data_IF_899207124989
#
_entry.id   IF_899207124989
#
_cell.length_a   1.000
_cell.length_b   1.000
_cell.length_c   1.000
_cell.angle_alpha   90.00
_cell.angle_beta   90.00
_cell.angle_gamma   90.00
#
_symmetry.space_group_name_H-M   'P 1'
#
loop_
_entity.id
_entity.type
_entity.pdbx_description
1 polymer ?
#
# COMPACT_ATOMS: atom_id res chain seq x y z
N UNK A 1 -38.95 23.53 -67.33
CA UNK A 1 -38.57 21.97 -67.21
C UNK A 1 -37.11 22.01 -66.38
N UNK A 2 -37.08 21.87 -65.18
CA UNK A 2 -37.54 20.58 -64.31
C UNK A 2 -36.23 19.44 -64.23
N UNK A 3 -35.64 19.47 -62.92
CA UNK A 3 -34.55 17.80 -63.07
C UNK A 3 -33.75 17.98 -63.12
N UNK A 4 -32.54 18.43 -62.26
CA UNK A 4 -31.66 17.58 -61.92
C UNK A 4 -30.92 18.46 -60.31
N UNK A 5 -31.24 18.46 -59.22
CA UNK A 5 -30.57 18.88 -57.89
C UNK A 5 -31.14 18.25 -56.48
N UNK A 6 -30.89 16.66 -56.87
CA UNK A 6 -31.17 15.53 -55.68
C UNK A 6 -29.86 14.50 -55.57
N UNK A 7 -29.08 14.70 -55.83
CA UNK A 7 -28.07 13.74 -55.07
C UNK A 7 -26.62 14.00 -54.60
N UNK A 8 -26.22 15.26 -54.14
CA UNK A 8 -25.16 15.21 -53.46
C UNK A 8 -24.86 15.48 -51.96
N UNK A 9 -26.13 15.85 -51.83
CA UNK A 9 -26.42 16.03 -50.03
C UNK A 9 -26.73 14.64 -49.02
N UNK A 10 -26.23 13.32 -49.59
CA UNK A 10 -26.52 11.89 -48.87
C UNK A 10 -25.20 11.24 -48.00
N UNK A 11 -24.15 11.70 -49.04
CA UNK A 11 -23.03 11.14 -48.98
C UNK A 11 -22.04 12.12 -47.89
N UNK A 12 -22.31 13.12 -47.91
CA UNK A 12 -21.48 14.03 -46.51
C UNK A 12 -22.03 13.60 -45.06
N UNK A 13 -23.10 13.21 -44.74
CA UNK A 13 -23.37 12.60 -43.18
C UNK A 13 -23.30 11.53 -43.20
N UNK A 14 -22.78 10.25 -43.80
CA UNK A 14 -22.44 9.11 -43.66
C UNK A 14 -20.73 9.07 -43.36
N UNK A 15 -20.22 9.79 -43.98
CA UNK A 15 -18.51 10.05 -43.62
C UNK A 15 -18.36 10.97 -42.40
N UNK A 16 -19.77 11.47 -41.94
CA UNK A 16 -18.75 12.02 -40.52
C UNK A 16 -19.55 11.47 -39.46
N UNK A 17 -20.67 10.44 -39.64
CA UNK A 17 -20.84 9.52 -38.82
C UNK A 17 -19.83 8.80 -38.37
N UNK A 18 -19.42 7.79 -39.36
CA UNK A 18 -18.18 7.34 -39.40
C UNK A 18 -16.51 7.80 -39.19
N UNK A 19 -16.54 8.98 -38.99
CA UNK A 19 -15.30 9.55 -38.43
C UNK A 19 -15.58 10.14 -37.14
N UNK A 20 -16.82 10.23 -36.61
CA UNK A 20 -17.32 10.56 -34.98
C UNK A 20 -17.02 9.37 -34.12
N UNK A 21 -17.38 7.77 -34.74
CA UNK A 21 -17.10 7.09 -34.33
C UNK A 21 -15.51 5.89 -34.20
N UNK A 22 -14.11 6.48 -34.56
CA UNK A 22 -13.20 6.40 -34.12
C UNK A 22 -12.06 6.90 -32.91
N UNK A 23 -12.89 8.02 -32.36
CA UNK A 23 -12.02 8.60 -31.35
C UNK A 23 -12.76 8.03 -30.07
N UNK A 24 -13.55 7.22 -29.56
CA UNK A 24 -13.72 6.52 -28.61
C UNK A 24 -12.81 6.03 -28.23
N UNK A 25 -11.55 6.36 -27.36
CA UNK A 25 -11.00 5.97 -27.43
C UNK A 25 -11.40 4.93 -25.46
N UNK A 26 -11.07 3.45 -26.60
CA UNK A 26 -11.66 2.16 -25.44
C UNK A 26 -10.51 3.24 -23.88
N UNK A 27 -11.72 3.36 -23.04
CA UNK A 27 -11.32 3.72 -21.59
C UNK A 27 -10.66 2.55 -21.35
N UNK A 28 -9.41 2.42 -21.17
CA UNK A 28 -9.04 1.13 -20.51
C UNK A 28 -9.55 1.11 -19.07
N UNK A 29 -10.79 0.53 -18.62
CA UNK A 29 -11.24 0.29 -17.82
C UNK A 29 -10.67 -0.86 -16.85
N UNK A 30 -10.54 -0.57 -16.04
CA UNK A 30 -9.72 -1.53 -14.75
C UNK A 30 -10.32 -2.81 -14.59
N UNK A 31 -11.43 -3.04 -15.09
CA UNK A 31 -12.32 -4.26 -14.73
C UNK A 31 -13.44 -4.13 -15.61
N UNK A 32 -13.83 -5.52 -15.89
CA UNK A 32 -15.33 -5.63 -16.56
C UNK A 32 -16.66 -5.08 -15.78
N UNK A 33 -17.60 -3.89 -16.08
CA UNK A 33 -18.88 -4.06 -15.85
C UNK A 33 -19.95 -4.89 -16.22
N UNK A 34 -19.79 -5.71 -16.54
CA UNK A 34 -20.70 -7.13 -16.96
C UNK A 34 -21.48 -7.58 -15.39
N UNK A 35 -22.74 -7.86 -15.23
CA UNK A 35 -23.08 -8.08 -14.49
C UNK A 35 -22.74 -9.73 -13.43
N UNK A 36 -22.36 -10.36 -14.42
CA UNK A 36 -21.46 -11.29 -13.79
C UNK A 36 -19.74 -11.09 -13.23
N UNK A 37 -19.31 -10.45 -14.03
CA UNK A 37 -18.07 -9.61 -13.54
C UNK A 37 -18.11 -9.13 -12.38
N UNK A 38 -19.28 -7.96 -11.92
CA UNK A 38 -19.48 -7.26 -10.63
C UNK A 38 -20.04 -8.50 -9.68
N UNK A 39 -20.83 -9.42 -9.96
CA UNK A 39 -21.10 -10.55 -9.13
C UNK A 39 -20.05 -11.57 -8.44
N UNK A 40 -19.16 -11.89 -9.20
CA UNK A 40 -18.06 -12.74 -9.14
C UNK A 40 -17.10 -11.54 -8.20
N UNK A 41 -16.66 -10.11 -8.85
CA UNK A 41 -16.13 -9.64 -7.74
C UNK A 41 -15.99 -8.96 -5.92
N UNK A 42 -17.80 -9.46 -6.33
CA UNK A 42 -18.54 -8.83 -4.94
C UNK A 42 -18.32 -9.95 -3.94
N UNK A 43 -18.55 -10.92 -4.61
CA UNK A 43 -18.19 -12.72 -3.55
C UNK A 43 -17.14 -13.05 -3.25
N UNK A 44 -15.87 -12.28 -3.65
CA UNK A 44 -14.99 -13.14 -3.13
C UNK A 44 -14.11 -11.88 -1.98
N UNK A 45 -15.20 -10.65 -2.42
CA UNK A 45 -14.90 -9.81 -0.91
C UNK A 45 -13.82 -8.90 -1.32
N UNK A 46 -13.51 -7.95 -0.23
CA UNK A 46 -12.17 -7.07 -0.49
C UNK A 46 -10.95 -8.04 -0.21
N UNK A 47 -9.84 -8.04 -1.32
CA UNK A 47 -8.36 -8.53 -1.02
C UNK A 47 -7.42 -7.85 -0.48
N UNK A 48 -6.66 -8.26 0.53
CA UNK A 48 -6.15 -7.94 1.38
C UNK A 48 -4.71 -7.70 0.60
N UNK A 49 -3.91 -6.31 0.42
CA UNK A 49 -2.58 -5.87 -0.61
C UNK A 49 -1.42 -5.85 1.12
N UNK A 50 -0.93 -6.64 0.98
CA UNK A 50 0.78 -6.89 1.77
C UNK A 50 1.73 -6.15 0.61
N UNK A 51 1.52 -4.91 -0.34
CA UNK A 51 2.36 -4.65 -0.78
C UNK A 51 3.14 -3.55 -0.14
N UNK A 52 2.34 -2.72 1.07
CA UNK A 52 2.72 -1.80 1.63
C UNK A 52 3.61 -2.19 2.53
N UNK A 53 3.26 -3.61 3.35
CA UNK A 53 4.65 -4.10 4.31
C UNK A 53 5.53 -4.60 3.54
N UNK A 54 5.53 -4.89 2.14
CA UNK A 54 6.70 -5.45 0.96
C UNK A 54 7.24 -3.99 1.11
N UNK A 55 7.16 -2.72 0.81
CA UNK A 55 7.61 -1.98 0.22
C UNK A 55 8.65 -1.14 1.71
N UNK A 56 7.65 -1.38 2.87
CA UNK A 56 8.18 -0.40 3.54
C UNK A 56 9.09 -1.58 4.71
N UNK A 57 9.06 -2.68 4.75
CA UNK A 57 10.24 -3.72 4.60
C UNK A 57 11.63 -3.51 3.90
N UNK A 58 10.89 -3.40 2.25
CA UNK A 58 12.33 -3.05 1.28
C UNK A 58 12.96 -1.69 1.44
N UNK A 59 12.45 -0.45 1.16
CA UNK A 59 12.92 0.34 1.75
C UNK A 59 13.42 0.96 2.87
N UNK A 60 13.20 0.22 3.77
CA UNK A 60 14.12 0.47 5.20
C UNK A 60 15.11 -0.74 5.34
N UNK A 61 15.06 -1.98 4.92
CA UNK A 61 16.11 -3.13 4.76
C UNK A 61 17.16 -2.09 4.08
N UNK A 62 17.16 -1.59 2.76
CA UNK A 62 17.98 -0.91 1.73
C UNK A 62 18.64 -0.03 3.06
N UNK A 63 17.54 0.96 3.00
CA UNK A 63 18.12 2.36 4.02
C UNK A 63 18.92 1.87 5.39
N UNK A 64 18.91 1.00 5.83
CA UNK A 64 19.48 0.80 6.85
C UNK A 64 21.03 0.07 6.95
N UNK A 65 20.68 -0.92 6.11
CA UNK A 65 21.90 -1.68 5.93
C UNK A 65 23.14 -1.39 4.87
N UNK A 66 22.46 -0.13 3.92
CA UNK A 66 23.11 0.73 3.49
C UNK A 66 23.97 1.93 4.33
N UNK A 67 22.99 2.68 5.44
CA UNK A 67 23.83 3.16 6.12
C UNK A 67 24.97 2.71 7.13
N UNK A 68 24.50 1.23 7.71
CA UNK A 68 25.78 0.68 7.86
C UNK A 68 27.44 0.36 6.97
N UNK A 69 26.80 0.27 5.44
CA UNK A 69 27.77 -0.16 4.65
C UNK A 69 28.52 1.75 4.34
N UNK A 70 27.62 3.18 4.32
CA UNK A 70 28.43 4.07 4.41
C UNK A 70 29.17 4.16 5.16
N UNK A 71 28.55 4.32 6.78
CA UNK A 71 29.66 4.25 7.88
C UNK A 71 30.51 3.90 8.39
N UNK A 72 30.83 2.51 7.87
CA UNK A 72 31.93 1.58 8.35
C UNK A 72 32.59 2.03 6.97
N UNK A 73 32.40 2.57 6.08
CA UNK A 73 33.11 2.91 4.52
C UNK A 73 34.01 4.54 5.11
N UNK A 74 32.90 5.00 5.28
CA UNK A 74 33.41 6.78 6.19
C UNK A 74 34.35 6.54 6.88
N UNK A 75 34.31 5.84 8.59
CA UNK A 75 35.62 5.33 9.33
C UNK A 75 36.63 4.69 8.66
N UNK A 76 36.81 4.10 7.30
CA UNK A 76 37.42 3.47 6.76
C UNK A 76 37.95 2.04 7.21
N UNK A 77 37.11 1.41 8.17
CA UNK A 77 37.04 0.07 8.71
C UNK A 77 37.34 -0.71 7.91
N UNK A 78 37.85 -2.18 8.01
CA UNK A 78 37.66 -3.57 7.38
C UNK A 78 36.31 -3.97 6.90
N UNK A 79 36.29 -4.63 5.67
CA UNK A 79 35.31 -5.23 5.02
C UNK A 79 34.98 -5.87 5.31
N UNK A 80 35.54 -6.77 6.53
CA UNK A 80 34.97 -7.74 7.34
C UNK A 80 33.85 -6.99 8.22
N UNK A 81 33.86 -5.74 8.83
CA UNK A 81 33.22 -5.28 9.84
C UNK A 81 31.28 -5.31 8.87
N UNK A 82 31.67 -4.54 7.40
CA UNK A 82 30.42 -4.56 6.90
C UNK A 82 29.58 -5.72 7.23
N UNK A 83 30.27 -6.87 6.84
CA UNK A 83 29.72 -7.88 7.02
C UNK A 83 28.47 -8.20 8.22
N UNK A 84 29.59 -8.24 9.36
CA UNK A 84 29.41 -8.55 10.81
C UNK A 84 28.37 -7.64 10.55
N UNK A 85 28.40 -6.22 11.32
CA UNK A 85 27.32 -5.27 11.50
C UNK A 85 26.07 -5.62 10.78
N UNK A 86 26.21 -5.53 9.32
CA UNK A 86 25.31 -5.94 8.21
C UNK A 86 24.50 -6.85 8.19
N UNK A 87 24.69 -8.08 8.27
CA UNK A 87 24.03 -9.08 8.50
C UNK A 87 22.96 -9.01 9.77
N UNK A 88 24.26 -8.62 11.34
CA UNK A 88 23.56 -8.24 12.41
C UNK A 88 21.96 -7.44 12.38
N UNK A 89 22.44 -6.38 11.89
CA UNK A 89 21.61 -5.51 10.97
C UNK A 89 20.24 -6.05 10.76
N UNK A 90 20.74 -6.66 9.39
CA UNK A 90 19.82 -7.33 8.77
C UNK A 90 18.42 -8.18 9.29
N UNK A 91 19.10 -9.40 10.52
CA UNK A 91 18.36 -9.87 10.88
C UNK A 91 17.47 -9.17 12.37
N UNK A 92 18.34 -8.48 12.88
CA UNK A 92 17.64 -7.80 14.28
C UNK A 92 16.83 -6.87 13.99
N UNK A 93 17.04 -5.78 13.11
CA UNK A 93 16.03 -4.60 12.37
C UNK A 93 15.09 -5.15 11.59
N UNK A 94 15.22 -6.24 10.83
CA UNK A 94 14.33 -7.45 10.03
C UNK A 94 13.38 -7.95 11.14
N UNK A 95 13.88 -8.77 12.01
CA UNK A 95 12.92 -9.15 12.93
C UNK A 95 12.20 -8.10 13.65
N UNK A 96 12.48 -6.92 14.36
CA UNK A 96 12.11 -6.23 15.03
C UNK A 96 10.72 -5.55 14.30
N UNK A 97 11.03 -5.00 12.98
CA UNK A 97 10.00 -4.26 11.81
C UNK A 97 9.01 -5.49 12.05
N UNK A 98 9.19 -6.55 11.67
CA UNK A 98 8.38 -7.40 11.60
C UNK A 98 7.20 -8.10 12.24
N UNK A 99 8.05 -8.13 13.55
CA UNK A 99 7.39 -7.89 15.23
C UNK A 99 6.48 -7.39 15.28
N UNK A 100 7.09 -5.96 15.12
CA UNK A 100 6.27 -4.51 15.19
C UNK A 100 5.06 -4.35 14.11
N UNK A 101 4.97 -5.15 13.18
CA UNK A 101 4.02 -5.08 12.31
C UNK A 101 2.85 -5.87 12.35
N UNK A 102 3.81 -7.15 13.03
CA UNK A 102 2.65 -8.09 13.44
C UNK A 102 2.02 -7.42 14.65
N UNK A 103 2.33 -6.88 15.80
CA UNK A 103 1.78 -6.44 16.94
C UNK A 103 0.47 -5.73 16.81
N UNK A 104 1.24 -4.30 15.83
CA UNK A 104 0.18 -3.47 15.13
C UNK A 104 -0.83 -3.83 14.32
N UNK A 105 -0.62 -4.85 13.17
CA UNK A 105 -1.76 -5.71 13.21
C UNK A 105 -3.33 -6.12 13.54
N UNK A 106 -2.10 -7.11 14.61
CA UNK A 106 -2.82 -8.39 16.01
C UNK A 106 -3.70 -7.33 16.68
N UNK A 107 -3.06 -5.28 16.75
CA UNK A 107 -3.64 -4.83 17.91
C UNK A 107 -5.04 -4.61 17.22
N UNK A 108 -4.83 -4.31 15.76
CA UNK A 108 -6.26 -3.56 14.90
C UNK A 108 -7.48 -4.89 14.73
N UNK A 109 -6.67 -6.30 14.65
CA UNK A 109 -7.91 -7.30 14.66
C UNK A 109 -8.12 -7.20 16.43
N UNK A 110 -7.72 -7.51 17.41
CA UNK A 110 -8.18 -7.43 18.95
C UNK A 110 -9.15 -6.14 18.97
N UNK A 111 -9.07 -4.68 18.26
CA UNK A 111 -9.74 -4.12 18.86
C UNK A 111 -11.03 -4.05 17.95
N UNK A 112 -10.97 -4.62 16.90
CA UNK A 112 -12.24 -4.74 15.74
C UNK A 112 -12.98 -5.91 16.74
N UNK A 113 -12.56 -7.06 17.01
CA UNK A 113 -13.29 -7.78 18.36
C UNK A 113 -13.64 -7.41 19.15
N UNK A 114 -13.06 -6.44 20.05
CA UNK A 114 -13.43 -5.53 21.24
C UNK A 114 -15.07 -4.88 21.05
N UNK A 115 -14.73 -3.97 19.73
CA UNK A 115 -15.66 -3.38 19.40
C UNK A 115 -17.33 -4.33 19.22
N UNK A 116 -16.83 -5.28 18.07
CA UNK A 116 -18.02 -6.16 18.19
C UNK A 116 -18.46 -6.94 19.43
N UNK A 117 -17.64 -7.27 20.01
CA UNK A 117 -18.53 -7.66 21.88
C UNK A 117 -19.03 -6.53 22.36
N UNK A 118 -18.47 -5.23 22.26
CA UNK A 118 -19.13 -4.16 22.81
C UNK A 118 -20.55 -3.90 22.27
N UNK A 119 -20.54 -3.78 20.96
CA UNK A 119 -21.92 -3.81 19.98
C UNK A 119 -22.78 -4.80 20.40
N UNK A 120 -22.50 -5.67 20.63
CA UNK A 120 -23.22 -7.02 20.96
C UNK A 120 -23.66 -7.41 21.86
N UNK A 121 -23.41 -6.29 23.04
CA UNK A 121 -23.58 -5.97 24.29
C UNK A 121 -25.20 -5.10 24.49
N UNK A 122 -24.62 -3.56 23.51
CA UNK A 122 -25.63 -2.74 23.45
C UNK A 122 -26.95 -3.13 22.92
N UNK A 123 -26.25 -4.01 21.55
CA UNK A 123 -28.10 -4.65 20.80
C UNK A 123 -28.83 -5.23 21.92
N UNK A 124 -27.83 -6.05 23.24
CA UNK A 124 -28.87 -7.41 23.62
C UNK A 124 -29.28 -5.88 25.39
N UNK A 125 -29.08 -5.04 25.33
CA UNK A 125 -29.01 -4.05 26.57
C UNK A 125 -29.94 -3.09 26.28
N UNK A 126 -29.62 -2.54 25.04
CA UNK A 126 -30.62 -1.09 24.91
C UNK A 126 -30.64 -1.09 23.05
N UNK A 127 -31.47 -1.99 22.78
CA UNK A 127 -31.86 -1.94 21.30
C UNK A 127 -32.82 -1.65 20.51
N UNK A 128 -33.52 -0.62 21.65
CA UNK A 128 -34.08 0.70 20.86
C UNK A 128 -33.44 1.89 20.58
N UNK A 129 -32.27 2.06 21.53
CA UNK A 129 -31.27 2.96 21.25
C UNK A 129 -30.23 2.96 20.13
N UNK A 130 -29.86 1.25 19.66
CA UNK A 130 -28.79 0.43 19.06
C UNK A 130 -29.95 1.27 17.29
N UNK A 131 -31.03 0.95 17.42
CA UNK A 131 -31.97 1.03 16.28
C UNK A 131 -32.22 2.86 15.79
N UNK A 132 -31.77 3.47 16.89
CA UNK A 132 -32.06 5.08 16.70
C UNK A 132 -30.46 5.32 16.18
N UNK A 133 -29.62 4.76 16.65
CA UNK A 133 -28.21 5.07 16.10
C UNK A 133 -28.43 4.52 14.39
N UNK A 134 -28.66 3.63 13.94
CA UNK A 134 -28.70 2.70 12.93
C UNK A 134 -29.95 3.87 11.76
N UNK A 135 -30.84 4.39 13.06
CA UNK A 135 -31.94 5.64 12.00
C UNK A 135 -30.91 6.58 11.50
N UNK A 136 -29.99 7.28 12.33
CA UNK A 136 -29.81 8.46 12.21
C UNK A 136 -28.40 8.54 11.35
N UNK A 137 -27.78 7.62 11.55
CA UNK A 137 -26.62 7.32 10.23
C UNK A 137 -27.01 7.30 8.92
N UNK A 138 -28.53 6.49 8.75
CA UNK A 138 -28.88 6.44 7.53
C UNK A 138 -29.76 7.23 7.22
N UNK A 139 -30.42 8.32 8.11
CA UNK A 139 -30.94 10.04 7.64
C UNK A 139 -29.38 10.68 7.63
N UNK A 140 -28.63 10.76 7.81
CA UNK A 140 -27.36 11.51 7.37
C UNK A 140 -26.79 11.14 6.16
N UNK A 141 -27.18 9.71 5.67
CA UNK A 141 -26.82 9.45 4.14
C UNK A 141 -28.09 9.98 3.06
N UNK A 142 -29.08 10.58 3.83
CA UNK A 142 -30.04 10.72 2.83
C UNK A 142 -31.37 10.17 2.93
N UNK A 143 -31.23 9.43 3.76
CA UNK A 143 -32.45 8.47 4.02
C UNK A 143 -33.34 9.02 4.66
N UNK A 144 -34.91 9.52 4.63
CA UNK A 144 -36.09 10.05 5.00
C UNK A 144 -37.27 9.12 5.29
N UNK A 145 -38.56 9.45 6.18
CA UNK A 145 -39.82 9.00 5.65
C UNK A 145 -39.68 6.87 5.74
N UNK A 146 -40.50 6.62 4.51
CA UNK A 146 -40.78 5.31 4.64
C UNK A 146 -39.67 4.32 4.51
N UNK A 147 -38.87 5.03 3.63
CA UNK A 147 -37.58 4.58 3.43
C UNK A 147 -36.30 4.08 4.30
N UNK A 148 -36.34 5.39 4.96
CA UNK A 148 -35.52 5.23 6.51
C UNK A 148 -36.16 4.08 7.28
N UNK A 149 -37.18 4.01 7.49
CA UNK A 149 -37.96 3.01 8.32
C UNK A 149 -37.55 1.55 8.48
N UNK A 150 -37.73 1.31 6.57
CA UNK A 150 -37.55 0.14 6.23
C UNK A 150 -36.23 0.14 6.06
N UNK A 151 -35.19 0.87 5.83
CA UNK A 151 -33.37 0.19 6.18
C UNK A 151 -33.21 -0.27 7.43
N UNK A 152 -33.77 0.74 8.40
CA UNK A 152 -33.68 0.38 9.67
C UNK A 152 -33.78 -1.04 9.83
N UNK A 153 -35.48 -1.38 9.61
CA UNK A 153 -35.62 -3.23 9.65
C UNK A 153 -34.56 -4.24 8.84
N UNK A 154 -34.96 -3.69 8.32
CA UNK A 154 -34.00 -4.78 7.28
C UNK A 154 -32.81 -4.73 7.84
N UNK A 155 -31.56 -4.01 8.49
CA UNK A 155 -30.61 -4.00 8.92
C UNK A 155 -30.63 -4.52 10.17
N UNK A 156 -31.56 -4.16 11.17
CA UNK A 156 -31.77 -4.73 12.26
C UNK A 156 -32.47 -5.70 12.38
N UNK A 157 -32.78 -6.59 11.56
CA UNK A 157 -33.74 -7.89 11.63
C UNK A 157 -32.75 -9.07 11.54
N UNK A 158 -31.32 -8.88 11.11
CA UNK A 158 -29.94 -9.51 11.15
C UNK A 158 -29.14 -9.01 11.85
N UNK A 159 -28.76 -9.86 13.65
CA UNK A 159 -27.85 -9.34 14.32
C UNK A 159 -26.32 -9.13 13.63
N UNK A 160 -25.71 -10.49 12.41
CA UNK A 160 -24.83 -10.24 11.88
C UNK A 160 -24.49 -8.79 11.14
N UNK A 161 -25.52 -8.67 10.36
CA UNK A 161 -25.59 -7.43 9.74
C UNK A 161 -25.84 -6.01 10.36
N UNK A 162 -26.60 -5.95 11.64
CA UNK A 162 -26.59 -4.73 12.28
C UNK A 162 -24.89 -4.32 12.73
N UNK A 163 -24.56 -5.49 13.75
CA UNK A 163 -23.05 -5.02 14.22
C UNK A 163 -22.19 -5.10 13.00
N UNK A 164 -22.35 -5.44 12.36
CA UNK A 164 -21.59 -4.77 10.71
C UNK A 164 -21.43 -3.75 10.85
N UNK A 165 -22.79 -3.11 10.74
CA UNK A 165 -22.89 -1.65 9.95
C UNK A 165 -22.29 -0.63 10.71
N UNK A 166 -22.82 -0.66 12.10
CA UNK A 166 -22.58 -0.13 13.39
C UNK A 166 -20.87 -0.19 13.52
N UNK A 167 -19.82 -1.22 13.43
CA UNK A 167 -18.23 -1.44 13.10
C UNK A 167 -18.31 -0.40 12.05
N UNK A 168 -19.08 -0.47 10.59
CA UNK A 168 -18.52 0.25 9.72
C UNK A 168 -18.73 1.70 9.42
N UNK A 169 -20.21 2.02 10.11
CA UNK A 169 -20.79 3.34 9.76
C UNK A 169 -20.28 4.58 11.01
N UNK A 170 -20.28 3.78 12.25
CA UNK A 170 -20.32 4.13 13.67
C UNK A 170 -18.62 4.56 13.72
N UNK A 171 -17.77 3.48 13.81
CA UNK A 171 -16.51 3.73 14.36
C UNK A 171 -15.34 3.67 12.71
N UNK A 172 -15.94 3.52 11.65
CA UNK A 172 -14.94 3.36 10.38
C UNK A 172 -14.49 2.59 10.32
N UNK A 173 -14.58 1.27 11.36
CA UNK A 173 -13.41 0.33 10.75
C UNK A 173 -13.85 -0.81 9.88
N UNK A 174 -12.90 -1.54 9.13
CA UNK A 174 -13.28 -2.33 7.86
C UNK A 174 -13.50 -3.66 8.21
N UNK A 175 -14.87 -3.99 8.12
CA UNK A 175 -15.30 -5.84 8.60
C UNK A 175 -13.84 -6.48 8.61
N UNK A 176 -13.10 -6.82 7.69
CA UNK A 176 -12.14 -7.48 7.34
C UNK A 176 -10.65 -6.66 7.57
N UNK A 177 -9.88 -7.25 8.61
CA UNK A 177 -8.52 -6.73 8.69
C UNK A 177 -7.46 -7.94 8.69
N UNK A 178 -6.65 -7.57 7.90
CA UNK A 178 -5.32 -8.48 7.58
C UNK A 178 -4.54 -9.57 8.34
N UNK A 179 -4.15 -9.99 7.73
CA UNK A 179 -3.56 -11.50 8.64
C UNK A 179 -2.44 -10.73 9.26
N UNK A 180 -2.15 -10.76 10.33
CA UNK A 180 -0.78 -10.00 11.07
C UNK A 180 0.53 -10.75 10.22
N UNK A 181 0.37 -12.70 10.84
CA UNK A 181 1.19 -13.14 10.15
C UNK A 181 1.82 -12.70 8.77
N UNK A 182 1.32 -12.68 7.88
CA UNK A 182 1.32 -12.61 6.12
C UNK A 182 1.91 -10.95 6.75
N UNK A 183 1.53 -10.24 7.13
CA UNK A 183 1.93 -9.02 7.16
C UNK A 183 3.39 -8.51 7.34
N UNK A 184 3.44 -9.36 8.72
CA UNK A 184 5.39 -9.73 9.71
C UNK A 184 5.71 -10.24 8.23
N UNK A 185 5.44 -11.42 7.55
CA UNK A 185 6.71 -12.24 6.81
C UNK A 185 6.72 -11.62 5.53
N UNK A 186 5.92 -10.91 5.29
CA UNK A 186 6.10 -9.78 3.88
C UNK A 186 6.74 -8.87 4.26
N UNK A 187 7.19 -7.87 5.46
CA UNK A 187 7.79 -6.92 5.92
C UNK A 187 9.53 -7.68 6.07
N UNK A 188 9.10 -8.78 6.81
CA UNK A 188 10.58 -9.04 7.24
C UNK A 188 11.74 -10.01 5.85
N UNK A 189 10.72 -10.57 4.72
CA UNK A 189 10.99 -10.96 3.78
C UNK A 189 11.77 -10.02 2.59
N UNK A 190 10.86 -8.72 2.47
CA UNK A 190 11.14 -7.78 2.02
C UNK A 190 12.81 -6.88 2.15
N UNK A 191 12.33 -6.74 3.62
CA UNK A 191 13.95 -6.35 4.31
C UNK A 191 14.84 -7.27 4.49
N UNK A 192 14.92 -8.57 4.11
CA UNK A 192 16.12 -9.50 4.13
C UNK A 192 16.50 -9.34 2.67
N UNK A 193 15.80 -9.52 1.74
CA UNK A 193 15.59 -9.20 0.52
C UNK A 193 16.48 -7.88 0.04
N UNK A 194 15.92 -7.19 0.24
CA UNK A 194 16.55 -5.74 -0.50
C UNK A 194 17.63 -5.28 0.24
N UNK A 195 17.83 -5.55 1.53
CA UNK A 195 18.66 -5.09 2.48
C UNK A 195 19.79 -6.21 2.28
N UNK A 196 20.18 -7.43 1.71
CA UNK A 196 20.96 -8.21 1.64
C UNK A 196 21.76 -7.50 0.18
N UNK A 197 20.90 -6.77 -0.62
CA UNK A 197 22.01 -6.29 -2.62
C UNK A 197 22.64 -5.07 -2.21
N UNK A 198 22.80 -4.13 -0.80
CA UNK A 198 24.23 -3.76 -0.26
C UNK A 198 25.58 -4.16 -0.19
N UNK A 199 25.06 -5.65 0.66
CA UNK A 199 26.15 -6.74 1.39
C UNK A 199 26.63 -7.04 0.32
N UNK A 200 25.90 -7.93 -0.89
CA UNK A 200 26.72 -8.39 -2.03
C UNK A 200 27.95 -8.50 -2.81
N UNK A 201 28.12 -7.06 -2.78
CA UNK A 201 29.40 -6.96 -3.46
C UNK A 201 30.77 -7.13 -2.38
N UNK A 202 30.46 -7.28 -0.77
CA UNK A 202 31.84 -7.19 -0.06
C UNK A 202 31.17 -8.99 -0.07
N UNK A 203 30.18 -9.60 0.08
CA UNK A 203 30.20 -10.76 0.52
C UNK A 203 30.88 -11.68 -0.70
N UNK A 204 30.34 -10.97 -1.99
CA UNK A 204 31.33 -11.65 -3.28
C UNK A 204 32.78 -11.11 -3.20
N UNK A 205 33.40 -10.19 -2.50
CA UNK A 205 34.74 -9.95 -2.56
C UNK A 205 35.06 -9.31 -3.90
N UNK A 206 34.45 -8.17 -4.54
CA UNK A 206 34.41 -7.57 -5.77
C UNK A 206 35.63 -6.41 -5.43
N UNK A 207 36.12 -6.17 -6.37
CA UNK A 207 37.15 -5.41 -6.51
C UNK A 207 36.06 -3.57 -6.42
N UNK A 208 36.55 -2.88 -5.88
CA UNK A 208 35.75 -1.59 -5.45
C UNK A 208 34.52 -1.81 -5.46
N UNK A 209 33.89 -2.98 -4.16
CA UNK A 209 32.86 -3.12 -3.52
C UNK A 209 31.90 -2.24 -3.27
N UNK A 210 32.62 -0.44 -2.47
CA UNK A 210 32.04 0.29 -2.46
C UNK A 210 30.94 1.01 -3.22
N UNK A 211 31.86 0.88 -4.43
CA UNK A 211 31.26 2.26 -5.41
C UNK A 211 29.81 1.08 -5.82
N UNK A 212 30.07 -0.05 -5.77
CA UNK A 212 29.45 -1.13 -6.42
C UNK A 212 28.29 -1.31 -5.86
N UNK A 213 28.10 -1.28 -4.34
CA UNK A 213 27.41 -1.07 -3.28
C UNK A 213 26.61 -0.50 -3.65
N UNK A 214 26.88 1.36 -3.95
CA UNK A 214 26.32 2.66 -4.11
C UNK A 214 25.24 2.56 -5.18
N UNK A 215 25.84 1.75 -5.94
CA UNK A 215 25.10 1.66 -7.89
C UNK A 215 23.86 1.13 -7.40
N UNK A 216 24.59 -0.43 -6.88
CA UNK A 216 22.92 -1.39 -6.88
C UNK A 216 22.22 -0.98 -5.57
N UNK A 217 22.27 -0.40 -4.77
CA UNK A 217 21.51 0.25 -3.95
C UNK A 217 20.55 1.65 -4.36
N UNK A 218 21.45 2.27 -5.06
CA UNK A 218 20.84 3.51 -6.26
C UNK A 218 19.44 2.55 -6.91
N UNK A 219 19.90 1.47 -7.52
CA UNK A 219 19.14 0.48 -8.85
C UNK A 219 17.92 0.70 -7.94
N UNK A 220 17.93 -0.47 -6.84
CA UNK A 220 17.23 -0.54 -6.03
C UNK A 220 16.02 0.30 -5.23
N UNK A 221 16.60 1.43 -4.72
CA UNK A 221 15.54 2.39 -4.17
C UNK A 221 14.95 2.57 -5.33
N UNK A 222 15.67 3.16 -6.45
CA UNK A 222 14.94 3.94 -7.50
C UNK A 222 13.69 2.82 -7.91
N UNK A 223 13.94 1.55 -8.31
CA UNK A 223 13.00 0.40 -8.41
C UNK A 223 12.02 0.39 -7.24
N UNK A 224 12.27 0.36 -6.22
CA UNK A 224 11.04 0.24 -4.83
C UNK A 224 10.33 1.22 -5.14
N UNK A 225 10.75 2.68 -5.51
CA UNK A 225 9.81 4.36 -5.29
C UNK A 225 8.91 4.07 -6.95
N UNK A 226 9.27 3.44 -7.53
CA UNK A 226 8.75 3.11 -9.65
C UNK A 226 7.64 1.87 -9.24
N UNK A 227 8.11 1.25 -8.76
CA UNK A 227 6.79 -0.01 -8.15
C UNK A 227 5.60 0.64 -7.49
N UNK A 228 6.06 1.28 -6.60
CA UNK A 228 5.25 2.42 -5.18
C UNK A 228 4.12 3.28 -6.10
N UNK A 229 4.73 3.69 -7.62
CA UNK A 229 4.24 4.93 -8.42
C UNK A 229 2.96 3.83 -8.95
N UNK A 230 2.68 2.45 -8.80
CA UNK A 230 1.44 1.96 -9.43
C UNK A 230 0.43 2.37 -8.52
N UNK A 231 0.11 2.32 -7.16
CA UNK A 231 -1.03 2.36 -6.12
C UNK A 231 -0.82 4.39 -5.84
N UNK A 232 -0.14 5.30 -6.57
CA UNK A 232 -0.30 6.63 -6.33
C UNK A 232 -0.49 7.25 -7.73
N UNK A 233 -0.79 8.65 -7.48
CA UNK A 233 -1.40 9.84 -8.74
C UNK A 233 0.75 10.24 -9.09
N UNK A 234 1.25 9.93 -8.91
CA UNK A 234 2.49 10.17 -8.97
C UNK A 234 3.44 9.58 -10.19
N UNK A 235 4.21 10.19 -11.02
CA UNK A 235 4.70 9.18 -12.11
C UNK A 235 5.68 8.48 -11.71
N UNK A 236 6.13 7.52 -12.33
CA UNK A 236 7.32 6.43 -11.92
C UNK A 236 9.03 7.12 -11.56
N UNK A 237 8.56 7.66 -12.50
CA UNK A 237 9.77 8.95 -12.52
C UNK A 237 9.69 10.02 -10.99
N UNK A 238 8.92 10.02 -10.67
CA UNK A 238 9.06 10.81 -9.58
C UNK A 238 9.14 10.35 -8.12
N UNK A 239 8.22 9.27 -7.81
CA UNK A 239 8.08 7.91 -7.01
C UNK A 239 9.70 7.73 -7.03
N UNK A 240 10.08 7.30 -8.09
CA UNK A 240 11.20 6.25 -7.92
C UNK A 240 12.37 7.77 -7.66
N UNK A 241 12.57 9.06 -8.25
CA UNK A 241 13.25 9.67 -7.66
C UNK A 241 13.10 10.18 -6.45
N UNK A 242 11.93 10.19 -5.59
CA UNK A 242 11.79 10.82 -4.17
C UNK A 242 12.30 9.40 -3.84
N UNK A 243 12.05 8.55 -3.84
CA UNK A 243 12.93 7.41 -2.82
C UNK A 243 14.50 7.24 -3.04
N UNK A 244 14.77 7.66 -4.03
CA UNK A 244 16.53 7.64 -4.10
C UNK A 244 16.59 8.55 -3.35
N UNK A 245 16.35 9.83 -3.31
CA UNK A 245 16.64 11.18 -3.07
C UNK A 245 16.52 10.92 -1.25
N UNK A 246 15.96 10.57 -0.81
CA UNK A 246 15.54 9.97 0.74
C UNK A 246 16.52 9.22 1.06
N UNK A 247 17.04 7.57 0.46
CA UNK A 247 17.82 6.53 0.58
C UNK A 247 19.37 7.53 0.44
N UNK A 248 19.66 8.28 -0.69
CA UNK A 248 20.92 9.22 -0.24
C UNK A 248 21.04 10.11 0.23
N UNK A 249 20.26 10.65 1.34
CA UNK A 249 20.38 11.94 2.51
C UNK A 249 20.70 10.53 3.49
N UNK A 250 20.00 9.85 3.37
CA UNK A 250 20.60 8.54 4.95
C UNK A 250 22.18 8.43 5.01
N UNK A 251 22.19 7.43 4.30
CA UNK A 251 23.30 7.43 2.97
C UNK A 251 24.74 8.35 3.58
N UNK A 252 24.24 9.29 2.68
CA UNK A 252 25.30 10.71 3.27
C UNK A 252 25.88 10.73 4.36
N UNK A 253 24.69 11.25 5.53
CA UNK A 253 24.60 11.32 6.99
C UNK A 253 25.31 10.51 7.41
N UNK A 254 25.05 8.96 7.60
CA UNK A 254 25.57 7.55 7.86
C UNK A 254 27.28 7.50 7.13
N UNK A 255 28.01 7.82 6.24
CA UNK A 255 28.92 8.43 5.98
C UNK A 255 30.01 9.52 6.93
N UNK A 256 28.96 10.72 6.46
CA UNK A 256 29.51 11.55 7.52
C UNK A 256 29.90 11.19 9.25
N UNK A 257 29.02 10.79 9.71
CA UNK A 257 28.98 10.30 10.68
C UNK A 257 30.40 9.29 10.85
N UNK A 258 30.47 8.34 10.49
CA UNK A 258 31.62 7.20 10.09
C UNK A 258 32.86 8.30 9.91
N UNK A 259 32.93 9.41 9.10
CA UNK A 259 34.46 10.17 8.74
C UNK A 259 34.14 11.30 10.43
N UNK A 260 33.48 11.74 10.76
CA UNK A 260 33.48 12.38 12.04
C UNK A 260 34.36 11.34 13.15
N UNK A 261 33.29 10.66 13.60
CA UNK A 261 33.52 9.27 14.71
C UNK A 261 35.32 8.93 14.52
N UNK A 262 35.84 8.46 13.15
CA UNK A 262 36.91 8.53 13.03
C UNK A 262 38.06 9.87 13.43
N UNK A 263 37.91 10.80 13.30
CA UNK A 263 38.47 12.00 13.65
C UNK A 263 38.82 11.76 15.41
N UNK A 264 37.49 11.51 16.07
CA UNK A 264 38.19 11.02 17.30
C UNK A 264 38.39 9.54 18.21
N UNK A 265 38.44 8.77 17.08
CA UNK A 265 39.02 8.02 17.52
C UNK A 265 40.92 7.95 17.12
N UNK A 266 41.31 8.72 16.26
CA UNK A 266 42.45 8.93 15.88
C UNK A 266 43.60 10.29 16.94
#
# INVERSE_FOLDING_TARGET
MLRCSFSIRADLRSSRALAGARHLRVIDMEHEHSAEAIKQRLSRGPTHNYLRDWIYGGIDGSVTTFAVVSGVAGARLSSWIILVLGFANLFADGFSMAASNYLGTKAEHDDLHRLEAVENRHIDTFPEGEREEVSQIFHQKGFVGEDLRRIVQLITADRRRWVRTMLTEEYGLPYEVRSPWIAALSTFSAFLVCGLIPLLPYLLQLTHAFVISVIVTAVVFFAIGSIKSRWSTASWLQSGSATLFVGAIAAGLAYAAGVILKTFAE
#
